data_IF_804391345373
#
_entry.id   IF_804391345373
#
_cell.length_a   1.000
_cell.length_b   1.000
_cell.length_c   1.000
_cell.angle_alpha   90.00
_cell.angle_beta   90.00
_cell.angle_gamma   90.00
#
_symmetry.space_group_name_H-M   'P 1'
#
loop_
_entity.id
_entity.type
_entity.pdbx_description
1 polymer ?
#
# COMPACT_ATOMS: atom_id res chain seq x y z
N UNK A 1 9.17 36.99 39.03
CA UNK A 1 9.84 36.57 37.57
C UNK A 1 10.08 35.14 37.21
N UNK A 2 10.83 34.69 38.35
CA UNK A 2 10.92 32.65 38.11
C UNK A 2 9.58 31.92 38.00
N UNK A 3 8.28 32.45 38.96
CA UNK A 3 7.28 31.60 38.76
C UNK A 3 6.41 31.80 37.77
N UNK A 4 6.43 33.12 36.91
CA UNK A 4 6.02 33.67 35.74
C UNK A 4 6.71 32.57 34.29
N UNK A 5 7.85 32.50 34.30
CA UNK A 5 9.01 31.70 33.24
C UNK A 5 8.40 30.40 33.77
N UNK A 6 8.17 29.78 34.44
CA UNK A 6 7.69 28.40 35.29
C UNK A 6 6.28 28.23 34.85
N UNK A 7 5.34 29.44 34.80
CA UNK A 7 4.14 28.71 34.35
C UNK A 7 4.34 28.96 32.87
N UNK A 8 4.83 29.33 31.90
CA UNK A 8 4.87 29.70 30.29
C UNK A 8 5.43 28.33 29.87
N UNK A 9 6.45 27.70 31.04
CA UNK A 9 7.74 26.88 30.22
C UNK A 9 6.63 25.67 30.09
N UNK A 10 5.67 25.61 31.18
CA UNK A 10 4.33 24.19 31.67
C UNK A 10 3.39 24.65 30.37
N UNK A 11 3.11 25.70 30.07
CA UNK A 11 2.14 26.24 28.88
C UNK A 11 2.26 25.21 27.69
N UNK A 12 3.50 25.91 27.72
CA UNK A 12 4.55 25.41 26.04
C UNK A 12 4.52 23.75 26.30
N UNK A 13 4.96 23.39 27.24
CA UNK A 13 4.75 21.78 27.06
C UNK A 13 3.49 20.77 27.25
N UNK A 14 2.26 21.44 27.30
CA UNK A 14 0.57 21.15 27.11
C UNK A 14 0.12 21.08 25.80
N UNK A 15 1.34 22.48 25.39
CA UNK A 15 0.54 22.25 23.71
C UNK A 15 1.24 21.59 23.08
N UNK A 16 2.32 21.08 23.08
CA UNK A 16 2.88 19.96 22.14
C UNK A 16 1.80 18.23 22.30
N UNK A 17 1.18 18.22 22.65
CA UNK A 17 0.31 16.89 23.30
C UNK A 17 -0.63 16.71 22.33
N UNK A 18 -0.87 17.75 21.41
CA UNK A 18 -2.17 17.58 20.43
C UNK A 18 -1.59 16.68 18.81
N UNK A 19 -0.91 15.90 18.70
CA UNK A 19 -1.03 15.24 17.53
C UNK A 19 -2.15 13.95 17.77
N UNK A 20 -3.18 14.79 17.21
CA UNK A 20 -4.03 13.46 16.67
C UNK A 20 -3.20 12.35 16.01
N UNK A 21 -3.82 11.20 17.07
CA UNK A 21 -3.33 10.29 15.64
C UNK A 21 -4.43 9.74 14.92
N UNK A 22 -4.61 10.38 13.47
CA UNK A 22 -5.56 9.90 12.49
C UNK A 22 -4.71 8.41 12.53
N UNK A 23 -5.37 7.47 12.70
CA UNK A 23 -5.01 5.83 12.36
C UNK A 23 -4.61 5.33 11.53
N UNK A 24 -3.73 6.13 10.77
CA UNK A 24 -3.23 5.67 9.44
C UNK A 24 -1.81 5.22 9.60
N UNK A 25 -1.64 4.16 10.47
CA UNK A 25 -0.33 3.44 10.66
C UNK A 25 0.58 3.04 9.60
N UNK A 26 1.59 3.74 9.35
CA UNK A 26 2.85 3.07 8.28
C UNK A 26 3.02 2.11 8.90
N UNK A 27 2.97 0.69 8.45
CA UNK A 27 3.60 -0.49 8.82
C UNK A 27 4.76 -0.60 8.05
N UNK A 28 5.83 -1.12 8.88
CA UNK A 28 7.06 -1.65 7.28
C UNK A 28 7.06 -2.99 8.15
N UNK A 29 6.94 -3.97 7.21
CA UNK A 29 6.82 -5.10 7.25
C UNK A 29 8.74 -6.06 7.12
N UNK A 30 8.73 -6.47 8.22
CA UNK A 30 10.04 -7.46 8.34
C UNK A 30 10.30 -8.72 7.78
N UNK A 31 11.33 -8.58 7.02
CA UNK A 31 11.20 -10.37 6.73
C UNK A 31 10.71 -11.39 6.88
N UNK A 32 10.41 -12.04 6.63
CA UNK A 32 9.70 -13.80 7.41
C UNK A 32 8.31 -13.60 7.71
N UNK A 33 7.60 -12.79 7.68
CA UNK A 33 6.41 -12.98 8.08
C UNK A 33 5.34 -14.00 7.22
N UNK A 34 4.98 -15.15 8.87
CA UNK A 34 4.50 -16.09 8.44
C UNK A 34 3.01 -15.91 8.70
N UNK A 35 1.74 -16.55 7.10
CA UNK A 35 1.14 -16.30 7.23
C UNK A 35 0.56 -17.06 8.48
N UNK A 36 -0.79 -16.40 8.70
CA UNK A 36 -1.49 -17.00 10.01
C UNK A 36 -2.86 -17.92 9.13
N UNK A 37 -3.28 -19.11 9.64
CA UNK A 37 -4.01 -20.37 8.73
C UNK A 37 -4.94 -20.56 9.74
N UNK A 38 -6.12 -20.78 9.96
CA UNK A 38 -7.05 -21.45 10.32
C UNK A 38 -6.29 -22.84 11.14
N UNK A 39 -6.55 -23.61 12.12
CA UNK A 39 -6.18 -24.34 13.14
C UNK A 39 -7.28 -25.81 12.48
N UNK A 40 -8.38 -25.02 12.14
CA UNK A 40 -9.53 -26.08 11.84
C UNK A 40 -10.46 -25.33 10.99
N UNK A 41 -11.16 -26.54 10.27
CA UNK A 41 -12.14 -25.61 8.92
C UNK A 41 -12.94 -24.08 10.27
N UNK A 42 -13.44 -23.20 9.57
CA UNK A 42 -13.83 -22.18 10.35
C UNK A 42 -15.64 -22.34 9.51
N UNK A 43 -16.86 -22.30 10.77
CA UNK A 43 -18.12 -22.53 10.25
C UNK A 43 -18.57 -21.49 8.98
N UNK A 44 -18.63 -21.81 7.85
CA UNK A 44 -19.49 -21.18 7.60
C UNK A 44 -20.09 -19.75 7.16
N UNK A 45 -21.12 -19.85 8.52
CA UNK A 45 -21.79 -18.80 9.36
C UNK A 45 -20.65 -17.70 9.91
N UNK A 46 -19.39 -18.25 9.50
CA UNK A 46 -18.52 -17.25 10.15
C UNK A 46 -17.43 -16.77 9.26
N UNK A 47 -17.48 -17.63 7.76
CA UNK A 47 -16.98 -16.92 6.56
C UNK A 47 -17.42 -15.83 5.93
N UNK A 48 -16.80 -14.66 5.91
CA UNK A 48 -17.30 -13.46 4.56
C UNK A 48 -16.58 -13.65 3.54
N UNK A 49 -17.42 -13.70 2.10
CA UNK A 49 -17.27 -13.47 0.66
C UNK A 49 -16.26 -11.96 1.09
N UNK A 50 -15.05 -12.09 0.08
CA UNK A 50 -14.39 -10.57 0.09
C UNK A 50 -14.04 -10.61 -1.23
N UNK A 51 -14.54 -9.17 -1.74
CA UNK A 51 -14.11 -8.73 -3.24
C UNK A 51 -12.82 -7.96 -3.11
N UNK A 52 -11.61 -8.04 -3.83
CA UNK A 52 -10.39 -7.43 -3.76
C UNK A 52 -10.64 -7.06 -4.99
N UNK A 53 -10.72 -5.60 -5.23
CA UNK A 53 -10.93 -4.55 -6.39
C UNK A 53 -8.94 -4.49 -6.85
N UNK A 54 -9.37 -4.57 -8.48
CA UNK A 54 -8.10 -3.96 -8.98
C UNK A 54 -7.64 -2.11 -8.58
N UNK A 55 -6.10 -2.86 -8.07
CA UNK A 55 -5.84 -1.46 -7.48
C UNK A 55 -5.78 -0.41 -8.40
N UNK A 56 -5.56 0.83 -7.44
CA UNK A 56 -5.11 1.89 -8.34
C UNK A 56 -3.69 1.90 -8.57
N UNK A 57 -3.81 2.19 -9.98
CA UNK A 57 -2.10 2.39 -10.19
C UNK A 57 -1.38 3.55 -9.42
N UNK A 58 -1.89 4.30 -8.89
CA UNK A 58 -1.13 5.51 -8.29
C UNK A 58 -0.74 6.50 -9.05
N UNK A 59 0.45 7.33 -8.80
CA UNK A 59 0.98 8.39 -9.72
C UNK A 59 2.59 8.15 -9.85
N UNK A 60 3.13 7.98 -10.90
CA UNK A 60 4.30 8.28 -11.08
C UNK A 60 4.97 9.27 -11.02
N UNK A 61 5.94 9.87 -9.95
CA UNK A 61 6.85 11.01 -9.97
C UNK A 61 6.75 11.85 -11.16
N UNK A 62 6.88 13.14 -11.08
CA UNK A 62 7.43 13.56 -12.55
C UNK A 62 8.43 13.43 -13.14
N UNK A 63 9.34 13.56 -12.01
CA UNK A 63 11.43 12.72 -12.20
C UNK A 63 11.30 11.42 -12.56
N UNK A 64 10.82 10.77 -12.11
CA UNK A 64 10.89 9.79 -13.06
C UNK A 64 10.21 8.95 -14.13
N UNK A 65 9.04 9.78 -14.66
CA UNK A 65 8.40 9.59 -16.11
C UNK A 65 9.37 9.24 -17.13
N UNK A 66 9.43 8.20 -17.24
CA UNK A 66 9.75 7.34 -18.62
C UNK A 66 11.63 7.56 -18.48
N UNK A 67 11.98 8.42 -17.37
CA UNK A 67 13.88 7.86 -17.12
C UNK A 67 14.88 6.75 -16.67
N UNK A 68 13.24 5.87 -16.10
CA UNK A 68 13.82 4.88 -15.44
C UNK A 68 13.28 3.41 -15.78
N UNK A 69 12.87 3.10 -16.77
CA UNK A 69 11.95 2.30 -17.07
C UNK A 69 10.56 2.01 -16.21
N UNK A 70 10.31 2.86 -15.63
CA UNK A 70 8.59 2.78 -14.77
C UNK A 70 7.67 3.65 -15.52
N UNK A 71 6.72 2.72 -16.05
CA UNK A 71 5.57 3.33 -16.92
C UNK A 71 4.31 3.02 -16.38
N UNK A 72 3.36 3.63 -16.83
CA UNK A 72 1.65 3.84 -16.18
C UNK A 72 1.55 2.50 -16.94
N UNK A 73 1.95 1.83 -18.10
CA UNK A 73 1.30 0.93 -18.59
C UNK A 73 1.90 -0.61 -17.53
N UNK A 74 3.11 -0.48 -16.99
CA UNK A 74 3.79 -1.18 -15.52
C UNK A 74 3.04 -1.37 -14.57
N UNK A 75 2.45 0.02 -14.28
CA UNK A 75 1.78 -0.08 -12.94
C UNK A 75 0.46 0.19 -13.21
N UNK A 76 -0.69 -0.24 -14.43
CA UNK A 76 -1.69 -0.17 -14.79
C UNK A 76 -1.62 -2.44 -15.09
N UNK A 77 -0.35 -3.18 -15.43
CA UNK A 77 -0.24 -4.58 -15.04
C UNK A 77 -0.34 -4.56 -13.62
N UNK A 78 0.30 -3.98 -12.83
CA UNK A 78 0.70 -4.28 -11.00
C UNK A 78 -0.90 -3.99 -10.73
N UNK A 79 -1.42 -3.33 -11.49
CA UNK A 79 -2.95 -3.13 -10.48
C UNK A 79 -3.74 -3.88 -10.66
N UNK A 80 -3.59 -5.08 -11.77
CA UNK A 80 -4.04 -6.33 -11.69
C UNK A 80 -3.35 -7.77 -11.01
N UNK A 81 -1.89 -7.29 -10.94
CA UNK A 81 -1.48 -8.78 -10.40
C UNK A 81 -1.30 -8.45 -9.55
N UNK A 82 -1.03 -7.19 -8.41
CA UNK A 82 -0.63 -7.46 -6.92
C UNK A 82 -2.74 -8.15 -5.90
N UNK A 83 -3.55 -7.38 -6.58
CA UNK A 83 -4.50 -7.74 -6.07
C UNK A 83 -4.86 -9.66 -6.07
N UNK A 84 -4.10 -10.46 -7.58
CA UNK A 84 -4.62 -11.63 -7.62
C UNK A 84 -3.32 -12.32 -6.48
N UNK A 85 -2.07 -12.21 -6.10
CA UNK A 85 -1.20 -12.28 -4.79
C UNK A 85 -2.11 -12.23 -3.59
N UNK A 86 -2.72 -11.19 -3.12
CA UNK A 86 -3.22 -10.91 -2.54
C UNK A 86 -4.62 -12.01 -2.13
N UNK A 87 -5.31 -11.92 -2.89
CA UNK A 87 -6.70 -13.33 -3.32
C UNK A 87 -5.70 -14.27 -3.02
N UNK A 88 -4.59 -15.41 -3.77
CA UNK A 88 -4.08 -15.96 -3.51
C UNK A 88 -3.27 -16.55 -1.72
N UNK A 89 -3.37 -15.18 -1.42
CA UNK A 89 -2.29 -15.19 0.03
C UNK A 89 -3.91 -15.60 1.14
N UNK A 90 -4.96 -14.66 0.86
CA UNK A 90 -6.25 -14.86 1.69
C UNK A 90 -6.92 -15.93 1.48
N UNK A 91 -6.46 -16.52 0.56
CA UNK A 91 -7.34 -18.18 0.40
C UNK A 91 -6.64 -19.18 1.37
N UNK A 92 -5.05 -19.39 1.36
CA UNK A 92 -4.65 -19.97 2.50
C UNK A 92 -4.77 -19.67 3.42
N UNK A 93 -5.39 -18.87 4.17
CA UNK A 93 -5.58 -18.04 5.80
C UNK A 93 -6.74 -19.14 5.71
N UNK A 94 -7.40 -19.72 5.14
CA UNK A 94 -9.28 -20.38 5.72
C UNK A 94 -10.29 -19.67 6.74
N UNK A 95 -9.74 -18.27 6.76
CA UNK A 95 -10.67 -17.66 7.55
C UNK A 95 -11.99 -16.57 6.61
N UNK A 96 -11.88 -17.12 5.13
CA UNK A 96 -13.19 -16.23 3.93
C UNK A 96 -13.49 -17.46 3.50
N UNK A 97 -14.67 -16.95 2.75
CA UNK A 97 -15.42 -17.54 2.00
C UNK A 97 -14.60 -17.57 0.65
N UNK A 98 -15.75 -17.43 -0.60
CA UNK A 98 -14.79 -16.92 -1.83
C UNK A 98 -14.50 -15.61 -1.68
N UNK A 99 -12.99 -15.51 -2.41
CA UNK A 99 -12.42 -14.35 -2.36
C UNK A 99 -12.14 -14.35 -3.96
N UNK A 100 -12.46 -12.73 -4.24
CA UNK A 100 -12.73 -12.69 -6.05
C UNK A 100 -11.94 -11.47 -6.21
N UNK A 101 -11.19 -11.11 -7.09
CA UNK A 101 -11.08 -9.80 -7.64
C UNK A 101 -12.16 -9.40 -8.66
N UNK A 102 -11.99 -8.36 -8.27
CA UNK A 102 -13.47 -7.75 -8.78
C UNK A 102 -13.22 -5.89 -9.93
N UNK A 103 -13.49 -5.74 -10.73
CA UNK A 103 -13.48 -4.15 -11.31
C UNK A 103 -13.71 -3.21 -10.49
N UNK A 104 -13.26 -2.28 -10.32
CA UNK A 104 -13.38 -1.53 -9.52
C UNK A 104 -14.72 -0.47 -9.31
N UNK A 105 -15.42 -0.09 -8.61
CA UNK A 105 -17.09 0.21 -8.32
C UNK A 105 -18.09 -1.13 -8.39
N UNK A 106 -17.68 -2.02 -7.99
CA UNK A 106 -18.66 -3.29 -8.11
C UNK A 106 -18.89 -3.25 -6.24
N UNK A 107 -20.75 -3.02 -6.29
CA UNK A 107 -20.96 -3.03 -5.27
C UNK A 107 -21.28 -4.68 -4.47
N UNK A 108 -20.89 -5.93 -5.38
CA UNK A 108 -21.05 -6.77 -5.16
C UNK A 108 -20.30 -7.53 -3.96
N UNK A 109 -20.24 -7.37 -2.48
CA UNK A 109 -19.24 -7.63 -1.87
C UNK A 109 -19.72 -7.70 -0.29
N UNK A 110 -19.67 -8.50 0.66
CA UNK A 110 -19.40 -8.79 1.99
C UNK A 110 -18.44 -7.91 2.55
N UNK A 111 -17.38 -7.93 1.97
CA UNK A 111 -16.30 -7.12 2.51
C UNK A 111 -15.42 -6.62 1.13
N UNK A 112 -15.11 -5.62 1.08
CA UNK A 112 -14.44 -4.73 0.19
C UNK A 112 -13.34 -4.33 -0.10
N UNK A 113 -12.08 -4.80 -0.45
CA UNK A 113 -10.65 -4.54 0.19
C UNK A 113 -10.29 -4.11 -1.38
N UNK A 114 -9.72 -2.77 -1.17
CA UNK A 114 -9.53 -1.58 -2.25
C UNK A 114 -7.89 -1.22 -1.92
N UNK A 115 -7.31 -1.13 -2.99
CA UNK A 115 -5.75 -0.95 -2.63
C UNK A 115 -4.89 0.10 -3.66
N UNK A 116 -3.84 1.09 -3.21
CA UNK A 116 -3.52 2.06 -4.50
C UNK A 116 -1.81 1.51 -3.97
N UNK A 117 -1.58 1.50 -5.32
CA UNK A 117 0.01 1.33 -5.86
C UNK A 117 0.53 3.18 -5.61
N UNK A 118 1.42 2.65 -4.16
CA UNK A 118 2.19 4.18 -3.55
C UNK A 118 3.51 4.04 -4.25
N UNK A 119 4.42 3.05 -4.47
CA UNK A 119 5.65 2.76 -4.27
C UNK A 119 5.84 1.43 -4.84
N UNK A 120 6.37 1.35 -6.77
CA UNK A 120 7.40 -0.13 -6.81
C UNK A 120 7.84 0.06 -7.89
N UNK A 121 9.49 -0.62 -7.43
CA UNK A 121 10.65 -0.16 -7.98
C UNK A 121 11.53 -1.44 -8.27
N UNK A 122 10.65 -2.17 -7.93
CA UNK A 122 12.06 -3.24 -8.05
C UNK A 122 12.72 -3.80 -6.27
N UNK A 123 12.76 -2.93 -5.57
CA UNK A 123 13.31 -3.19 -4.49
C UNK A 123 12.71 -3.14 -3.31
N UNK A 124 11.45 -2.13 -3.49
CA UNK A 124 10.45 -1.44 -2.94
C UNK A 124 8.97 -1.61 -3.02
N UNK A 125 8.30 -2.17 -2.60
CA UNK A 125 6.85 -2.12 -2.51
C UNK A 125 6.01 -1.52 -1.47
N UNK A 126 5.12 -0.09 -2.08
CA UNK A 126 4.23 0.49 -0.86
C UNK A 126 3.12 0.60 -0.89
N UNK A 127 2.27 -0.17 -0.77
CA UNK A 127 0.56 -0.63 -0.97
C UNK A 127 -0.04 0.41 0.50
N UNK A 128 -1.05 1.27 -0.02
CA UNK A 128 -2.10 1.31 1.14
C UNK A 128 -3.48 0.88 0.44
N UNK A 129 -4.30 -0.12 1.77
CA UNK A 129 -5.36 -0.83 1.60
C UNK A 129 -6.29 -0.60 2.93
N UNK A 130 -7.52 -0.19 1.96
CA UNK A 130 -9.02 0.07 2.78
C UNK A 130 -9.62 -1.52 2.64
N UNK A 131 -10.14 -1.82 3.94
CA UNK A 131 -11.12 -2.54 3.91
C UNK A 131 -11.84 -2.21 4.58
N UNK A 132 -13.29 -2.10 4.24
CA UNK A 132 -14.60 -2.05 4.37
C UNK A 132 -15.94 -2.57 4.16
N UNK A 133 -16.72 -3.15 5.14
CA UNK A 133 -17.75 -4.15 4.97
C UNK A 133 -19.15 -3.47 4.30
N UNK A 134 -19.82 -4.44 3.75
CA UNK A 134 -20.82 -3.61 3.42
C UNK A 134 -21.89 -2.88 4.09
N UNK A 135 -21.91 -2.98 5.34
CA UNK A 135 -22.47 -1.75 6.03
C UNK A 135 -21.79 -0.46 6.34
N UNK A 136 -20.78 -0.12 5.26
CA UNK A 136 -20.14 1.31 5.61
C UNK A 136 -18.87 0.91 6.59
N UNK A 137 -18.78 0.28 7.54
CA UNK A 137 -18.01 -0.04 8.32
C UNK A 137 -16.80 0.30 7.97
N UNK A 138 -15.99 0.41 8.36
CA UNK A 138 -14.46 0.75 7.27
C UNK A 138 -13.52 0.28 8.80
N UNK A 139 -12.77 -0.67 8.44
CA UNK A 139 -12.16 -1.86 9.44
C UNK A 139 -10.88 -1.11 9.42
N UNK A 140 -10.09 -0.53 8.52
CA UNK A 140 -9.42 0.18 8.38
C UNK A 140 -8.86 0.92 7.32
N UNK A 141 -8.06 1.87 7.37
CA UNK A 141 -6.95 2.44 6.22
C UNK A 141 -5.56 2.40 6.58
N UNK A 142 -4.65 1.02 5.83
CA UNK A 142 -3.31 1.21 6.30
C UNK A 142 -2.27 1.52 4.85
N UNK A 143 -1.27 1.74 5.43
CA UNK A 143 -0.19 1.70 4.35
C UNK A 143 0.84 0.39 4.96
N UNK A 144 1.10 -0.36 3.94
CA UNK A 144 2.24 -1.19 4.21
C UNK A 144 3.32 -0.97 3.20
N UNK A 145 4.45 -1.20 3.49
CA UNK A 145 5.89 -1.43 3.16
C UNK A 145 6.76 -2.39 3.55
N UNK A 146 7.47 -2.85 2.37
CA UNK A 146 8.32 -3.90 1.92
C UNK A 146 9.45 -3.86 1.29
N UNK A 147 10.79 -4.01 1.48
CA UNK A 147 11.47 -3.76 0.65
C UNK A 147 13.09 -5.00 0.87
N UNK A 148 13.66 -5.21 0.18
CA UNK A 148 14.52 -5.88 -0.46
C UNK A 148 15.84 -5.60 -0.98
N UNK A 149 17.12 -6.23 -0.35
CA UNK A 149 18.26 -5.58 -1.25
C UNK A 149 18.25 -6.29 -2.45
N UNK A 150 19.59 -5.44 -3.63
CA UNK A 150 19.27 -6.02 -4.86
C UNK A 150 20.26 -7.23 -4.66
N UNK A 151 20.91 -7.64 -3.83
CA UNK A 151 21.57 -8.90 -3.91
C UNK A 151 20.58 -9.89 -3.26
N UNK A 152 19.14 -10.14 -3.10
CA UNK A 152 18.37 -10.84 -2.71
C UNK A 152 18.03 -11.61 -4.22
N UNK A 153 17.60 -10.58 -5.06
CA UNK A 153 17.47 -11.06 -6.90
C UNK A 153 18.76 -11.79 -7.15
N UNK A 154 19.92 -11.86 -6.81
CA UNK A 154 21.25 -12.68 -7.28
C UNK A 154 21.41 -14.27 -6.49
N UNK A 155 20.26 -13.99 -5.46
CA UNK A 155 20.66 -15.80 -5.04
C UNK A 155 19.33 -16.91 -5.76
N UNK A 156 20.24 -17.66 -5.89
CA UNK A 156 20.20 -18.65 -6.71
C UNK A 156 18.51 -19.72 -6.35
N UNK A 157 17.96 -18.87 -4.98
CA UNK A 157 16.81 -18.87 -4.52
C UNK A 157 15.54 -18.41 -4.51
N UNK A 158 15.11 -17.69 -5.46
CA UNK A 158 14.55 -16.98 -5.64
C UNK A 158 13.11 -18.17 -5.98
N UNK A 159 12.37 -18.54 -5.52
CA UNK A 159 11.20 -19.08 -5.08
C UNK A 159 10.22 -18.33 -4.44
N UNK A 160 9.45 -18.16 -5.48
CA UNK A 160 7.82 -17.23 -5.07
C UNK A 160 8.08 -16.03 -5.36
N UNK A 161 6.27 -15.13 -4.67
CA UNK A 161 6.23 -13.67 -5.06
C UNK A 161 7.59 -13.37 -3.71
N UNK A 162 8.45 -12.22 -4.17
CA UNK A 162 9.33 -11.52 -3.40
C UNK A 162 8.92 -10.68 -2.40
N UNK A 163 7.50 -9.94 -2.65
CA UNK A 163 7.20 -9.14 -1.70
C UNK A 163 6.10 -10.25 -0.76
N UNK A 164 5.99 -11.50 -0.44
CA UNK A 164 5.31 -12.06 0.35
C UNK A 164 4.82 -12.18 1.47
N UNK A 165 5.76 -11.52 2.24
CA UNK A 165 5.85 -10.75 3.68
C UNK A 165 4.94 -10.10 3.78
N UNK A 166 4.53 -8.90 2.83
CA UNK A 166 3.99 -7.68 2.81
C UNK A 166 2.33 -8.27 2.67
N UNK A 167 2.26 -9.28 1.28
CA UNK A 167 0.88 -10.05 1.52
C UNK A 167 0.39 -10.79 2.43
N UNK A 168 1.56 -11.51 2.97
CA UNK A 168 1.18 -12.25 4.01
C UNK A 168 0.74 -11.13 5.82
N UNK A 169 1.20 -9.94 5.66
CA UNK A 169 1.02 -9.35 6.34
C UNK A 169 -0.42 -8.21 6.39
N UNK A 170 -0.88 -7.99 4.85
CA UNK A 170 -1.84 -7.64 4.54
C UNK A 170 -3.20 -8.62 5.11
N UNK A 171 -3.25 -9.56 4.74
CA UNK A 171 -4.16 -11.25 5.14
C UNK A 171 -4.59 -11.06 6.65
N UNK A 172 -3.12 -11.43 7.41
CA UNK A 172 -3.06 -11.28 8.61
C UNK A 172 -4.01 -10.25 9.43
N UNK A 173 -3.31 -9.32 9.32
CA UNK A 173 -4.30 -7.82 9.69
C UNK A 173 -5.51 -8.12 9.27
N UNK A 174 -6.13 -8.17 7.82
CA UNK A 174 -7.46 -8.92 7.69
C UNK A 174 -8.25 -9.85 8.29
N UNK A 175 -7.67 -11.36 8.66
CA UNK A 175 -7.86 -12.12 9.63
C UNK A 175 -8.05 -11.80 11.10
N UNK A 176 -7.06 -11.29 11.77
CA UNK A 176 -7.27 -10.32 12.40
C UNK A 176 -9.03 -9.72 13.08
N UNK A 177 -8.91 -8.86 12.22
CA UNK A 177 -10.60 -7.99 12.00
C UNK A 177 -11.14 -8.86 12.22
N UNK A 178 -11.82 -10.29 10.98
CA UNK A 178 -12.38 -10.67 11.24
C UNK A 178 -13.12 -12.03 12.41
N UNK A 179 -11.91 -12.23 12.88
CA UNK A 179 -11.90 -13.13 14.23
C UNK A 179 -12.37 -12.44 14.73
N UNK A 180 -12.08 -10.95 15.19
CA UNK A 180 -12.98 -10.40 16.60
C UNK A 180 -14.29 -9.96 16.32
N UNK A 181 -14.54 -10.12 15.04
CA UNK A 181 -16.21 -9.54 15.05
C UNK A 181 -17.05 -10.81 15.94
N UNK A 182 -18.46 -10.11 15.87
CA UNK A 182 -19.51 -10.92 17.05
C UNK A 182 -20.47 -11.78 15.63
N UNK A 183 -20.95 -12.91 16.22
CA UNK A 183 -21.73 -13.68 14.60
C UNK A 183 -22.72 -12.94 13.96
N UNK A 184 -23.49 -11.90 15.07
CA UNK A 184 -24.84 -10.86 14.77
C UNK A 184 -24.49 -9.93 13.84
N UNK A 185 -23.01 -9.96 13.82
CA UNK A 185 -22.56 -8.48 12.78
C UNK A 185 -21.93 -9.38 11.31
N UNK A 186 -21.12 -10.58 11.80
CA UNK A 186 -21.26 -11.72 10.26
C UNK A 186 -22.65 -11.14 9.96
N UNK A 187 -23.65 -11.89 10.48
CA UNK A 187 -25.01 -12.05 9.79
C UNK A 187 -25.61 -11.01 9.06
N UNK A 188 -25.41 -9.54 10.15
CA UNK A 188 -26.10 -8.02 9.30
C UNK A 188 -24.93 -7.79 8.04
N UNK A 189 -23.95 -8.21 8.04
CA UNK A 189 -22.56 -7.72 6.76
C UNK A 189 -23.49 -8.39 5.80
N UNK A 190 -23.98 -9.72 5.99
CA UNK A 190 -24.18 -10.13 4.52
C UNK A 190 -25.51 -10.31 4.45
N UNK A 191 -26.54 -9.74 5.24
CA UNK A 191 -28.16 -9.49 4.76
C UNK A 191 -27.53 -7.66 4.64
N UNK A 192 -27.29 -6.92 4.50
CA UNK A 192 -26.90 -5.94 3.96
C UNK A 192 -25.74 -5.56 2.74
N UNK A 193 -25.03 -6.67 2.62
CA UNK A 193 -25.02 -6.98 1.01
C UNK A 193 -25.68 -7.37 -0.04
N UNK A 194 -26.61 -8.24 0.60
CA UNK A 194 -27.45 -8.93 -0.64
C UNK A 194 -28.65 -7.83 -0.56
N UNK A 195 -29.10 -6.90 0.44
CA UNK A 195 -30.07 -6.02 0.50
C UNK A 195 -29.66 -5.06 -0.77
N UNK A 196 -28.15 -4.34 -0.61
CA UNK A 196 -27.47 -3.57 -1.27
C UNK A 196 -28.02 -4.09 -2.94
N UNK A 197 -27.26 -5.04 -2.70
CA UNK A 197 -27.02 -5.46 -4.62
C UNK A 197 -28.70 -5.66 -4.72
N UNK A 198 -29.88 -6.12 -3.77
CA UNK A 198 -31.60 -6.15 -4.23
C UNK A 198 -31.57 -4.50 -4.55
N UNK A 199 -31.39 -3.43 -3.29
CA UNK A 199 -31.70 -2.60 -4.24
C UNK A 199 -30.82 -1.71 -5.64
N UNK A 200 -29.83 -2.40 -5.81
CA UNK A 200 -29.25 -1.43 -7.15
C UNK A 200 -30.14 -2.36 -8.31
N UNK A 201 -30.66 -3.56 -7.84
CA UNK A 201 -31.06 -4.40 -9.30
C UNK A 201 -32.57 -4.40 -9.30
N UNK A 202 -33.11 -3.53 -8.24
CA UNK A 202 -34.94 -3.61 -8.46
C UNK A 202 -34.72 -2.46 -7.56
N UNK A 203 -34.81 -1.28 -7.56
CA UNK A 203 -34.50 -0.30 -6.24
C UNK A 203 -36.30 0.13 -6.00
N UNK A 204 -37.42 0.27 -6.98
CA UNK A 204 -38.27 0.55 -6.24
C UNK A 204 -38.92 -0.88 -5.44
N UNK A 205 -38.83 -2.01 -5.87
CA UNK A 205 -38.92 -3.29 -4.64
C UNK A 205 -38.11 -3.31 -3.43
N UNK A 206 -37.37 -2.86 -3.48
CA UNK A 206 -36.20 -3.10 -2.18
C UNK A 206 -36.46 -1.70 -1.08
N UNK A 207 -37.00 -0.29 -2.14
CA UNK A 207 -36.45 0.70 -1.01
C UNK A 207 -37.35 0.52 0.45
N UNK A 208 -36.80 0.97 1.63
CA UNK A 208 -37.53 0.94 2.63
C UNK A 208 -36.30 -0.42 3.36
N UNK A 209 -35.75 -1.09 2.87
CA UNK A 209 -35.46 -2.34 3.36
C UNK A 209 -33.54 -1.82 4.31
N UNK A 210 -33.44 -1.06 3.85
CA UNK A 210 -31.94 -0.66 4.66
C UNK A 210 -32.51 1.21 4.51
N UNK A 211 -31.82 1.09 5.96
CA UNK A 211 -31.55 2.76 6.44
C UNK A 211 -30.16 2.84 6.74
N UNK A 212 -29.43 4.33 5.89
CA UNK A 212 -28.64 4.86 5.99
C UNK A 212 -28.67 6.06 6.71
N UNK A 213 -27.54 5.81 8.13
CA UNK A 213 -27.43 6.68 9.01
C UNK A 213 -26.98 7.66 8.48
N UNK A 214 -26.61 8.74 9.41
CA UNK A 214 -25.48 9.95 9.55
C UNK A 214 -23.70 9.78 9.18
N UNK A 215 -23.78 8.63 9.91
CA UNK A 215 -22.47 8.11 9.94
C UNK A 215 -22.15 7.41 8.37
N UNK A 216 -22.62 7.31 7.58
CA UNK A 216 -22.65 6.65 6.13
C UNK A 216 -22.55 4.64 6.99
N UNK A 217 -23.58 4.12 7.63
CA UNK A 217 -24.11 2.79 7.72
C UNK A 217 -25.00 2.40 7.74
N UNK A 218 -24.78 1.69 6.61
CA UNK A 218 -26.21 0.76 6.84
C UNK A 218 -27.27 -0.22 7.64
N UNK A 219 -27.87 0.06 7.91
CA UNK A 219 -29.04 -0.71 9.61
C UNK A 219 -30.07 -1.42 8.35
N UNK A 220 -30.42 -2.63 8.45
CA UNK A 220 -31.32 -3.30 8.16
C UNK A 220 -32.85 -2.77 8.59
N UNK A 221 -33.62 -2.52 8.04
CA UNK A 221 -34.99 -2.22 8.76
C UNK A 221 -35.98 -3.69 8.64
N UNK A 222 -35.80 -3.92 7.64
CA UNK A 222 -36.78 -5.07 7.94
C UNK A 222 -36.15 -6.12 6.25
N UNK A 223 -36.48 -7.39 6.77
CA UNK A 223 -36.00 -8.52 5.68
C UNK A 223 -37.00 -8.87 4.64
N UNK A 224 -36.54 -9.26 3.43
CA UNK A 224 -37.74 -9.87 2.23
C UNK A 224 -38.17 -11.09 3.15
N UNK A 225 -39.45 -11.35 2.60
CA UNK A 225 -39.75 -12.54 3.08
C UNK A 225 -39.23 -13.84 1.81
N UNK A 226 -39.25 -14.70 2.53
CA UNK A 226 -38.45 -15.80 1.97
C UNK A 226 -38.86 -16.44 0.91
N UNK A 227 -40.20 -16.42 0.40
CA UNK A 227 -41.00 -16.59 -0.71
C UNK A 227 -40.97 -15.68 -1.25
N UNK A 228 -40.31 -14.43 -1.21
CA UNK A 228 -40.88 -13.25 -2.21
C UNK A 228 -40.01 -13.50 -3.65
N UNK A 229 -41.04 -13.59 -4.58
CA UNK A 229 -40.56 -13.87 -6.11
C UNK A 229 -39.63 -12.85 -6.57
N UNK A 230 -39.60 -11.33 -6.03
CA UNK A 230 -38.75 -10.37 -6.64
C UNK A 230 -37.39 -10.61 -6.02
N UNK A 231 -37.45 -10.98 -4.61
CA UNK A 231 -35.99 -11.27 -4.17
C UNK A 231 -35.32 -12.50 -4.96
N UNK A 232 -36.05 -13.40 -5.07
CA UNK A 232 -35.46 -14.62 -5.34
C UNK A 232 -35.20 -14.72 -7.13
N UNK A 233 -35.44 -13.68 -7.60
CA UNK A 233 -34.94 -13.60 -9.05
C UNK A 233 -33.65 -12.72 -9.13
N UNK A 234 -33.73 -11.31 -7.92
CA UNK A 234 -32.57 -11.05 -8.01
C UNK A 234 -31.17 -11.92 -7.24
N UNK A 235 -31.85 -12.78 -5.81
CA UNK A 235 -30.61 -13.96 -5.76
C UNK A 235 -30.14 -14.81 -7.28
N UNK A 236 -31.54 -14.79 -8.20
CA UNK A 236 -30.38 -15.34 -9.30
C UNK A 236 -29.73 -14.74 -10.09
N UNK A 237 -29.73 -13.55 -10.38
CA UNK A 237 -28.98 -12.64 -11.02
C UNK A 237 -27.53 -12.68 -10.35
N UNK A 238 -27.47 -12.24 -9.00
CA UNK A 238 -26.15 -12.21 -7.99
C UNK A 238 -25.64 -13.42 -8.33
N UNK A 239 -26.16 -14.90 -8.47
CA UNK A 239 -25.36 -16.07 -8.36
C UNK A 239 -24.89 -16.19 -10.15
N UNK A 240 -25.81 -15.48 -10.88
CA UNK A 240 -25.29 -15.58 -12.16
C UNK A 240 -23.67 -14.52 -12.51
N UNK A 241 -24.06 -13.25 -11.66
CA UNK A 241 -22.75 -12.51 -12.09
C UNK A 241 -21.39 -12.79 -11.23
N UNK A 242 -21.87 -13.58 -9.69
CA UNK A 242 -20.86 -14.48 -9.55
C UNK A 242 -20.29 -15.43 -10.44
N UNK A 243 -20.61 -16.26 -11.05
CA UNK A 243 -20.50 -17.63 -11.80
C UNK A 243 -19.30 -16.67 -13.04
N UNK A 244 -19.93 -15.75 -13.21
CA UNK A 244 -18.94 -14.82 -14.75
C UNK A 244 -18.13 -14.19 -14.04
N UNK A 245 -17.64 -14.00 -12.84
CA UNK A 245 -16.98 -13.34 -12.31
C UNK A 245 -15.75 -14.45 -11.60
N UNK A 246 -15.99 -15.22 -11.52
CA UNK A 246 -15.51 -16.63 -10.60
C UNK A 246 -15.06 -17.40 -12.34
N UNK A 247 -15.45 -17.56 -13.37
CA UNK A 247 -15.08 -17.40 -15.03
C UNK A 247 -13.54 -16.71 -14.85
N UNK A 248 -14.19 -15.38 -14.57
CA UNK A 248 -12.71 -14.43 -15.21
C UNK A 248 -11.84 -14.95 -14.23
N UNK A 249 -11.95 -14.64 -12.80
CA UNK A 249 -10.58 -15.07 -12.22
C UNK A 249 -10.43 -16.16 -12.36
N UNK A 250 -11.08 -17.38 -12.67
CA UNK A 250 -10.03 -18.86 -13.53
C UNK A 250 -9.44 -18.56 -14.38
N UNK A 251 -9.36 -17.83 -15.27
CA UNK A 251 -8.88 -17.12 -16.76
C UNK A 251 -7.47 -16.43 -16.56
N UNK A 252 -7.57 -15.94 -15.32
CA UNK A 252 -6.70 -14.76 -15.22
C UNK A 252 -5.41 -15.32 -14.30
N UNK A 253 -5.83 -16.71 -13.51
CA UNK A 253 -4.86 -17.42 -12.52
C UNK A 253 -3.91 -17.92 -13.57
N UNK A 254 -4.36 -18.38 -14.65
CA UNK A 254 -3.04 -18.98 -15.49
C UNK A 254 -2.14 -18.29 -16.20
N UNK A 255 -3.17 -16.51 -16.74
CA UNK A 255 -2.13 -15.54 -16.76
C UNK A 255 -0.87 -14.79 -16.29
N UNK A 256 -1.79 -14.95 -14.98
CA UNK A 256 -0.80 -14.43 -13.29
C UNK A 256 0.52 -15.38 -13.27
N UNK A 257 0.01 -16.72 -12.99
CA UNK A 257 1.16 -17.81 -12.70
C UNK A 257 2.13 -17.54 -14.35
N UNK A 258 1.87 -17.35 -15.36
CA UNK A 258 2.53 -17.22 -16.35
C UNK A 258 3.72 -15.76 -16.31
N UNK A 259 2.82 -14.96 -15.93
CA UNK A 259 3.63 -13.44 -15.51
C UNK A 259 4.57 -13.70 -14.49
N UNK A 260 4.75 -14.87 -13.56
CA UNK A 260 5.33 -14.48 -12.47
C UNK A 260 6.79 -14.42 -12.68
N UNK A 261 7.13 -15.13 -13.65
CA UNK A 261 8.68 -15.43 -14.11
C UNK A 261 8.94 -13.99 -14.85
N UNK A 262 8.44 -13.59 -16.04
CA UNK A 262 8.83 -12.27 -16.64
C UNK A 262 8.64 -11.21 -15.95
N UNK A 263 7.86 -10.98 -14.63
CA UNK A 263 7.46 -9.89 -13.73
C UNK A 263 8.57 -9.89 -12.67
N UNK A 264 9.48 -11.03 -12.40
CA UNK A 264 10.46 -11.23 -11.35
C UNK A 264 11.49 -10.67 -12.48
N UNK A 265 11.94 -11.56 -13.47
CA UNK A 265 13.23 -10.66 -14.51
C UNK A 265 13.04 -9.26 -14.28
N UNK A 266 11.92 -8.53 -14.66
CA UNK A 266 11.63 -7.13 -14.59
C UNK A 266 12.18 -6.77 -13.59
N UNK A 267 11.63 -7.06 -12.12
CA UNK A 267 12.05 -6.43 -11.21
C UNK A 267 13.55 -6.13 -10.63
N UNK A 268 14.15 -7.34 -10.93
CA UNK A 268 15.47 -8.12 -10.83
C UNK A 268 15.96 -7.23 -12.01
N UNK A 269 15.72 -6.55 -13.19
CA UNK A 269 16.73 -5.53 -14.10
C UNK A 269 16.67 -4.27 -13.59
N UNK A 270 15.01 -3.67 -12.98
CA UNK A 270 14.72 -2.60 -12.55
C UNK A 270 15.73 -2.31 -10.70
N UNK A 271 15.91 -3.51 -9.56
CA UNK A 271 16.64 -3.44 -8.90
C UNK A 271 17.94 -3.14 -8.72
N UNK A 272 18.35 -3.55 -10.21
CA UNK A 272 19.70 -3.27 -10.59
C UNK A 272 20.19 -1.74 -10.79
N UNK A 273 19.09 -1.30 -11.64
CA UNK A 273 19.04 0.08 -12.19
C UNK A 273 18.96 1.30 -11.00
N UNK A 274 18.36 0.56 -9.72
CA UNK A 274 17.73 1.06 -8.96
C UNK A 274 19.50 1.78 -7.64
N UNK A 275 20.06 0.15 -7.90
CA UNK A 275 21.22 0.04 -7.02
C UNK A 275 21.99 1.21 -7.42
N UNK A 276 22.44 1.42 -8.93
CA UNK A 276 23.02 2.02 -9.44
C UNK A 276 22.82 3.43 -9.50
N UNK A 277 21.21 4.05 -9.29
CA UNK A 277 20.83 5.51 -9.31
C UNK A 277 20.97 5.82 -8.15
N UNK A 278 21.25 4.75 -6.62
CA UNK A 278 21.44 5.27 -5.37
C UNK A 278 23.27 5.31 -5.65
N UNK A 279 24.05 4.74 -5.63
CA UNK A 279 25.15 4.66 -5.63
C UNK A 279 25.60 6.18 -6.60
N UNK A 280 25.21 6.51 -7.19
CA UNK A 280 25.40 7.89 -8.38
C UNK A 280 24.88 9.24 -7.27
N UNK A 281 23.91 8.95 -6.18
CA UNK A 281 23.22 9.93 -5.59
C UNK A 281 24.15 10.11 -4.27
N UNK A 282 24.77 8.72 -3.71
CA UNK A 282 26.31 8.95 -2.81
C UNK A 282 26.73 9.15 -3.50
N UNK A 283 27.54 8.88 -4.62
CA UNK A 283 28.73 9.88 -5.12
C UNK A 283 28.42 11.10 -4.98
N UNK A 284 27.17 12.05 -5.20
CA UNK A 284 27.18 13.05 -5.97
C UNK A 284 27.05 13.87 -4.79
N UNK A 285 26.54 13.20 -3.78
CA UNK A 285 26.52 14.25 -2.20
C UNK A 285 27.72 13.93 -1.41
N UNK A 286 28.79 12.88 -1.74
CA UNK A 286 29.36 12.87 -1.30
C UNK A 286 30.67 14.02 -1.90
N UNK A 287 30.71 13.91 -3.01
CA UNK A 287 31.52 15.00 -3.50
C UNK A 287 30.59 16.72 -3.60
N UNK A 288 29.44 16.88 -3.42
CA UNK A 288 29.35 18.29 -2.58
C UNK A 288 29.74 18.01 -1.11
N UNK A 289 29.51 17.24 -0.24
CA UNK A 289 30.25 17.71 1.00
C UNK A 289 31.70 17.49 0.99
N UNK A 290 32.61 17.09 0.47
CA UNK A 290 34.09 17.17 0.02
C UNK A 290 33.89 18.20 -0.38
N UNK A 291 33.59 19.32 -1.28
CA UNK A 291 33.58 20.57 -1.74
C UNK A 291 32.97 21.56 -1.10
N UNK A 292 32.19 21.36 -0.14
CA UNK A 292 32.16 22.10 1.01
C UNK A 292 32.73 22.19 2.28
N UNK A 293 33.43 21.07 2.15
CA UNK A 293 34.26 20.56 3.46
C UNK A 293 35.82 21.41 2.97
N UNK A 294 36.09 21.28 1.89
CA UNK A 294 36.82 22.50 0.97
C UNK A 294 36.83 24.02 1.33
N UNK A 295 36.02 24.30 1.04
CA UNK A 295 35.68 25.35 1.13
C UNK A 295 36.14 26.31 2.74
N UNK A 296 35.06 25.36 3.22
CA UNK A 296 34.92 25.77 4.86
C UNK A 296 36.85 25.12 5.35
N UNK A 297 37.47 24.91 4.87
CA UNK A 297 39.09 24.60 5.26
C UNK A 297 39.92 25.71 4.80
N UNK A 298 39.70 25.66 3.39
CA UNK A 298 40.31 27.01 2.42
C UNK A 298 40.31 28.50 4.04
N UNK A 299 38.68 28.67 4.20
CA UNK A 299 38.15 29.59 4.86
C UNK A 299 38.93 29.46 6.74
N UNK A 300 39.04 28.50 7.04
CA UNK A 300 39.72 28.40 8.35
C UNK A 300 41.10 28.78 8.67
N UNK A 301 41.91 27.90 6.90
CA UNK A 301 43.09 28.18 7.11
C UNK A 301 44.07 29.78 6.86
N UNK A 302 43.23 30.18 6.25
CA UNK A 302 42.84 31.87 5.96
C UNK A 302 42.78 32.80 7.04
N UNK A 303 41.95 32.03 7.77
CA UNK A 303 42.23 33.07 9.09
C UNK A 303 42.87 32.51 9.88
N UNK A 304 43.41 31.43 10.39
CA UNK A 304 44.40 31.18 11.11
C UNK A 304 45.77 32.27 10.88
N UNK A 305 46.01 32.30 9.80
CA UNK A 305 47.14 33.05 9.02
C UNK A 305 47.33 34.59 8.78
N UNK A 306 46.44 35.34 9.86
CA UNK A 306 46.46 37.01 9.93
C UNK A 306 47.84 37.02 9.79
N UNK A 307 48.69 37.53 9.22
CA UNK A 307 49.66 38.09 9.03
C UNK A 307 51.15 37.47 8.17
N UNK A 308 51.01 37.23 6.46
CA UNK A 308 52.15 37.49 6.23
C UNK A 308 52.32 37.21 4.64
N UNK A 309 51.93 37.92 3.42
CA UNK A 309 51.87 37.23 2.32
C UNK A 309 52.49 36.36 1.75
N UNK A 310 51.86 35.86 1.19
CA UNK A 310 52.72 34.20 0.05
C UNK A 310 51.34 32.94 -0.54
N UNK A 311 49.83 33.04 0.61
CA UNK A 311 49.82 32.04 0.82
C UNK A 311 47.95 32.16 -0.66
N UNK A 312 47.91 32.84 -0.76
CA UNK A 312 46.63 33.88 -1.64
C UNK A 312 46.42 32.25 -2.84
N UNK A 313 47.76 31.72 -3.37
CA UNK A 313 46.99 30.79 -4.27
C UNK A 313 46.63 28.98 -4.14
N UNK A 314 47.39 29.20 -3.01
CA UNK A 314 46.69 27.07 -2.38
C UNK A 314 44.94 27.65 -1.72
N UNK A 315 44.84 28.64 -1.54
CA UNK A 315 43.30 29.21 -0.80
C UNK A 315 42.41 29.06 -2.00
N UNK A 316 43.11 30.08 -3.23
CA UNK A 316 42.06 29.94 -4.38
C UNK A 316 42.03 28.73 -5.28
N UNK A 317 42.87 28.43 -5.28
CA UNK A 317 42.82 26.75 -5.93
C UNK A 317 42.01 25.52 -5.31
N UNK A 318 42.05 25.77 -3.86
CA UNK A 318 40.51 25.12 -3.03
C UNK A 318 39.45 25.65 -3.24
N UNK A 319 38.94 26.74 -3.30
CA UNK A 319 37.59 27.37 -3.51
C UNK A 319 37.24 27.24 -4.58
N UNK A 320 38.16 27.60 -5.42
CA UNK A 320 38.04 26.74 -7.14
C UNK A 320 37.73 25.57 -7.41
N UNK A 321 38.46 24.67 -7.10
CA UNK A 321 38.24 23.03 -6.56
C UNK A 321 36.62 22.80 -5.73
N UNK A 322 36.12 23.39 -4.80
CA UNK A 322 35.66 22.73 -3.73
C UNK A 322 34.04 23.60 -4.30
N UNK A 323 34.45 24.60 -5.54
CA UNK A 323 33.13 25.07 -6.42
C UNK A 323 32.97 23.80 -7.79
N UNK A 324 34.04 23.81 -7.91
CA UNK A 324 33.76 22.92 -9.02
C UNK A 324 33.46 21.51 -9.21
N UNK A 325 33.67 20.88 -7.30
CA UNK A 325 33.24 20.05 -6.78
C UNK A 325 31.74 20.21 -6.48
N UNK A 326 31.15 21.04 -5.73
CA UNK A 326 29.28 21.22 -6.12
C UNK A 326 28.73 20.95 -7.36
N UNK A 327 29.37 22.15 -7.76
CA UNK A 327 28.88 21.80 -9.37
C UNK A 327 28.91 20.55 -9.67
N UNK A 328 29.80 20.01 -9.90
CA UNK A 328 29.82 18.33 -10.44
C UNK A 328 29.25 17.38 -9.89
N UNK A 329 28.47 17.47 -8.61
CA UNK A 329 27.76 17.17 -7.65
C UNK A 329 26.54 17.35 -7.74
N UNK A 330 25.67 18.43 -8.08
CA UNK A 330 24.56 19.27 -8.56
C UNK A 330 24.69 18.57 -9.72
N UNK A 331 25.13 18.95 -10.67
CA UNK A 331 24.73 18.52 -12.27
C UNK A 331 24.76 16.81 -11.88
N UNK A 332 25.04 16.24 -11.26
CA UNK A 332 24.81 14.77 -11.10
C UNK A 332 23.37 14.07 -10.95
N UNK A 333 22.22 15.25 -9.84
CA UNK A 333 21.20 15.11 -9.51
C UNK A 333 20.06 15.60 -10.31
N UNK A 334 20.41 15.23 -11.63
CA UNK A 334 19.41 16.26 -12.91
C UNK A 334 19.50 14.51 -13.95
#
# INVERSE_FOLDING_TARGET
>A
MKKLLISIIVLSLLLLSACSTTNGGRRNVEGGVIIDKALTEVPESRLLNVSIEVFDPGTLPENEKGANGLSMDIREAESRYMPEQLRATMEQTGYWGAVRVVPRGMTISELLVSGTILESNGLQLDLQITAEDASGNKWFTKEYRDGVEAAYYQSSKLDGEVFQPLYNTIANDLARFVKQLPREDISRIRQVAELRFAMDIAPDAFTGYLELDDSGEFSVVHLPSYDDPMYGRVQAIQERDLLMIDTLNGHFDNFYREMQDPYTEWRKARSDEAEKQKELERQALNRTLLGVASIVGAIFVGAAEGNNGGLGTLSDVMVLGGAAAIKYGMDKRY
#
